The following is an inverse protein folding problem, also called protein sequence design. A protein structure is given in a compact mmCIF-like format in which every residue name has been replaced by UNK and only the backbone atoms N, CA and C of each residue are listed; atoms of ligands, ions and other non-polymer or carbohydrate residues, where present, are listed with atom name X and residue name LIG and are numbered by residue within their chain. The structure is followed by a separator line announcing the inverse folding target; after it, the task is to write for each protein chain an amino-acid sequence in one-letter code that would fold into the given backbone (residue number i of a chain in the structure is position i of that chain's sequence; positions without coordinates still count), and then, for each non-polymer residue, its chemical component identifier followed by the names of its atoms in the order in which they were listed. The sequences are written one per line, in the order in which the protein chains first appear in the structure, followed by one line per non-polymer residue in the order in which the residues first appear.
data_IF_945164218980
#
_entry.id   IF_945164218980
#
_cell.length_a   1.000
_cell.length_b   1.000
_cell.length_c   1.000
_cell.angle_alpha   90.00
_cell.angle_beta   90.00
_cell.angle_gamma   90.00
#
_symmetry.space_group_name_H-M   'P 1'
#
loop_
_entity.id
_entity.type
_entity.pdbx_description
1 polymer ?
#
# COMPACT_ATOMS: atom_id res chain seq x y z
N UNK A 1 -11.00 16.05 -36.49
CA UNK A 1 -12.46 14.88 -36.28
C UNK A 1 -12.04 13.55 -35.82
N UNK A 2 -11.26 12.92 -35.19
CA UNK A 2 -10.98 11.98 -34.53
C UNK A 2 -11.41 10.59 -35.24
N UNK A 3 -11.10 11.51 -36.97
CA UNK A 3 -10.99 10.13 -37.84
C UNK A 3 -9.89 9.09 -38.17
N UNK A 4 -8.82 9.94 -37.58
CA UNK A 4 -7.55 8.39 -37.50
C UNK A 4 -6.24 8.86 -38.74
N UNK A 5 -6.67 10.40 -39.81
CA UNK A 5 -6.16 10.69 -40.78
C UNK A 5 -6.07 11.97 -40.63
N UNK A 6 -5.01 13.03 -40.76
CA UNK A 6 -4.86 14.54 -40.59
C UNK A 6 -5.42 14.67 -42.10
N UNK A 7 -5.74 15.86 -42.21
CA UNK A 7 -6.87 15.75 -43.14
C UNK A 7 -5.88 17.56 -43.85
N UNK A 8 -5.30 17.38 -44.99
CA UNK A 8 -5.23 18.96 -45.46
C UNK A 8 -5.69 20.39 -44.87
N UNK A 9 -7.16 20.15 -44.63
CA UNK A 9 -7.95 21.33 -44.09
C UNK A 9 -7.49 21.52 -42.17
N UNK A 10 -7.06 19.83 -41.85
CA UNK A 10 -7.31 19.80 -40.48
C UNK A 10 -5.57 21.04 -40.19
N UNK A 11 -4.44 20.39 -41.18
CA UNK A 11 -3.49 20.53 -40.62
C UNK A 11 -3.35 22.22 -41.08
N UNK A 12 -3.95 22.84 -42.02
CA UNK A 12 -3.79 24.29 -42.48
C UNK A 12 -4.25 25.10 -41.07
N UNK A 13 -5.74 24.34 -40.53
CA UNK A 13 -6.28 24.69 -39.29
C UNK A 13 -5.60 24.63 -37.69
N UNK A 14 -4.27 23.66 -37.94
CA UNK A 14 -3.33 23.52 -37.21
C UNK A 14 -2.55 24.42 -37.33
N UNK A 15 -1.94 24.99 -38.07
CA UNK A 15 -0.73 25.92 -38.71
C UNK A 15 -1.49 27.17 -38.68
N UNK A 16 -2.55 28.01 -38.88
CA UNK A 16 -3.09 28.92 -38.58
C UNK A 16 -3.32 28.85 -36.70
N UNK A 17 -3.81 27.92 -35.96
CA UNK A 17 -3.64 27.95 -34.50
C UNK A 17 -2.34 28.27 -33.95
N UNK A 18 -1.47 27.79 -34.44
CA UNK A 18 0.06 28.33 -34.00
C UNK A 18 0.47 29.38 -34.76
N UNK A 19 -0.18 30.15 -35.35
CA UNK A 19 0.35 31.17 -35.86
C UNK A 19 1.05 31.27 -37.07
N UNK A 20 1.52 30.41 -37.78
CA UNK A 20 2.72 29.92 -38.81
C UNK A 20 1.58 30.17 -40.23
N UNK A 21 2.13 31.57 -40.76
CA UNK A 21 1.14 32.07 -42.00
C UNK A 21 1.46 30.85 -43.42
N UNK A 22 1.17 29.84 -43.72
CA UNK A 22 1.62 28.45 -44.17
C UNK A 22 0.80 28.35 -45.77
N UNK A 23 1.25 28.23 -46.88
CA UNK A 23 0.27 28.84 -48.01
C UNK A 23 -0.26 27.31 -48.72
N UNK A 24 -1.55 26.82 -49.13
CA UNK A 24 -1.91 25.51 -49.65
C UNK A 24 -0.99 24.96 -50.15
N UNK A 25 -0.16 25.76 -51.05
CA UNK A 25 0.83 24.49 -52.11
C UNK A 25 2.32 24.16 -51.11
N UNK A 26 2.28 24.63 -49.98
CA UNK A 26 3.31 24.03 -49.10
C UNK A 26 2.83 23.09 -47.90
N UNK A 27 1.27 23.34 -48.08
CA UNK A 27 0.56 22.47 -46.77
C UNK A 27 0.37 21.26 -47.62
N UNK A 28 -0.09 21.18 -49.15
CA UNK A 28 0.55 19.80 -49.93
C UNK A 28 1.36 19.39 -49.83
N UNK A 29 2.88 20.07 -49.93
CA UNK A 29 4.02 19.51 -49.87
C UNK A 29 4.28 18.98 -48.87
N UNK A 30 3.91 19.44 -48.13
CA UNK A 30 4.11 18.67 -45.90
C UNK A 30 3.72 17.44 -46.11
N UNK A 31 2.07 17.15 -46.77
CA UNK A 31 1.32 16.13 -46.86
C UNK A 31 2.07 15.34 -47.81
N UNK A 32 2.43 15.35 -49.11
CA UNK A 32 2.98 14.88 -50.03
C UNK A 32 4.37 13.97 -49.52
N UNK A 33 5.23 14.97 -48.36
CA UNK A 33 6.74 14.23 -48.38
C UNK A 33 6.42 13.21 -46.82
N UNK A 34 5.00 13.09 -46.08
CA UNK A 34 4.68 12.57 -45.04
C UNK A 34 3.94 11.35 -45.36
N UNK A 35 2.72 11.58 -46.36
CA UNK A 35 1.67 10.63 -47.39
C UNK A 35 3.06 9.32 -47.61
N UNK A 36 2.67 8.30 -47.25
CA UNK A 36 3.21 7.00 -47.53
C UNK A 36 2.43 6.25 -48.59
N UNK A 37 1.05 6.11 -48.65
CA UNK A 37 0.36 5.59 -49.44
C UNK A 37 -0.57 6.40 -50.34
N UNK A 38 -0.20 8.16 -50.57
CA UNK A 38 -0.71 8.80 -51.82
C UNK A 38 -2.20 8.75 -51.63
N UNK A 39 -2.25 8.74 -50.58
CA UNK A 39 -4.07 9.09 -50.11
C UNK A 39 -4.60 10.44 -50.07
N UNK A 40 -3.31 11.67 -50.00
CA UNK A 40 -3.51 13.26 -49.94
C UNK A 40 -3.92 12.94 -47.97
N UNK A 41 -3.95 12.31 -47.02
CA UNK A 41 -4.14 12.36 -45.98
C UNK A 41 -2.51 11.85 -45.00
N UNK A 42 -2.75 12.12 -43.43
CA UNK A 42 -1.27 12.02 -43.23
C UNK A 42 -2.19 11.21 -42.01
N UNK A 43 -1.94 9.27 -42.19
CA UNK A 43 -2.21 8.52 -41.53
C UNK A 43 -1.21 8.44 -40.31
N UNK A 44 -1.73 8.10 -39.34
CA UNK A 44 -1.31 7.96 -38.28
C UNK A 44 -0.68 6.42 -38.42
N UNK A 45 1.18 6.50 -38.22
CA UNK A 45 1.29 4.97 -37.89
C UNK A 45 1.01 3.59 -37.32
N UNK A 46 -0.12 3.22 -36.73
CA UNK A 46 -1.24 2.64 -35.90
C UNK A 46 -1.49 0.88 -36.67
N UNK A 47 -0.30 0.39 -36.92
CA UNK A 47 -0.36 -1.11 -37.25
C UNK A 47 -1.77 -1.57 -37.58
N UNK A 48 -1.75 -1.40 -38.84
CA UNK A 48 -3.01 -1.62 -38.94
C UNK A 48 -3.46 -3.08 -39.42
N UNK A 49 -3.39 -4.13 -38.76
CA UNK A 49 -4.05 -4.99 -39.07
C UNK A 49 -5.06 -5.69 -37.51
N UNK A 50 -5.95 -5.72 -37.24
CA UNK A 50 -7.24 -5.69 -35.80
C UNK A 50 -6.92 -4.73 -34.75
N UNK A 51 -7.36 -3.52 -34.57
CA UNK A 51 -7.93 -2.95 -33.54
C UNK A 51 -9.18 -1.77 -34.00
N UNK A 52 -9.98 -1.60 -33.01
CA UNK A 52 -11.24 -1.13 -32.98
C UNK A 52 -10.67 0.74 -33.36
N UNK A 53 -12.11 1.22 -34.78
CA UNK A 53 -12.39 2.70 -34.52
C UNK A 53 -11.98 3.95 -33.70
N UNK A 54 -11.34 3.54 -32.51
CA UNK A 54 -11.36 4.56 -31.18
C UNK A 54 -9.99 4.94 -30.67
N UNK A 55 -9.03 4.56 -31.40
CA UNK A 55 -7.69 4.53 -30.72
C UNK A 55 -7.34 6.02 -31.39
N UNK A 56 -6.81 7.03 -30.86
CA UNK A 56 -5.89 8.02 -31.06
C UNK A 56 -4.90 7.82 -31.73
N UNK A 57 -4.88 8.40 -33.10
CA UNK A 57 -3.20 8.31 -33.94
C UNK A 57 -2.52 8.99 -33.04
N UNK A 58 -1.19 8.36 -33.35
CA UNK A 58 0.11 9.02 -32.60
C UNK A 58 1.23 9.12 -33.89
N UNK A 59 1.45 10.89 -34.58
CA UNK A 59 2.26 10.35 -35.44
C UNK A 59 3.88 10.49 -34.92
N UNK A 60 4.56 10.31 -35.49
CA UNK A 60 6.04 9.95 -35.03
C UNK A 60 6.71 11.42 -35.02
N UNK A 61 6.99 11.95 -33.64
CA UNK A 61 7.90 13.45 -33.37
C UNK A 61 8.75 13.93 -34.71
N UNK A 62 9.33 12.85 -34.70
CA UNK A 62 10.30 13.02 -35.77
C UNK A 62 9.96 13.39 -37.10
N UNK A 63 8.62 13.61 -37.20
CA UNK A 63 8.41 13.68 -38.97
C UNK A 63 7.46 14.82 -38.88
N UNK A 64 7.17 15.20 -37.93
CA UNK A 64 6.22 16.48 -37.64
C UNK A 64 7.56 17.45 -37.46
N UNK A 65 8.27 17.14 -36.72
CA UNK A 65 9.55 18.13 -36.30
C UNK A 65 10.22 18.12 -37.90
N UNK A 66 10.33 17.22 -38.73
CA UNK A 66 10.87 17.75 -39.90
C UNK A 66 9.97 18.68 -40.74
N UNK A 67 8.80 18.15 -40.64
CA UNK A 67 7.89 19.34 -41.43
C UNK A 67 7.72 20.34 -40.90
N UNK A 68 7.82 20.81 -39.63
CA UNK A 68 7.70 22.03 -38.87
C UNK A 68 9.33 23.12 -39.08
N UNK A 69 10.16 22.27 -39.60
CA UNK A 69 11.75 22.87 -39.46
C UNK A 69 11.83 23.31 -41.24
N UNK A 70 11.10 22.51 -41.70
CA UNK A 70 11.70 23.01 -43.71
C UNK A 70 10.21 23.64 -43.81
N UNK A 71 9.12 23.81 -43.85
CA UNK A 71 8.07 24.46 -44.50
C UNK A 71 7.57 25.53 -43.33
N UNK A 72 6.59 26.51 -44.12
CA UNK A 72 6.42 28.00 -43.60
C UNK A 72 7.11 29.32 -44.06
N UNK A 73 6.26 30.06 -43.68
CA UNK A 73 7.56 31.65 -43.77
C UNK A 73 8.26 32.03 -42.91
N UNK A 74 7.61 31.71 -41.62
CA UNK A 74 8.67 31.68 -40.45
C UNK A 74 9.29 30.28 -40.07
N UNK A 75 10.34 30.08 -40.67
CA UNK A 75 11.20 28.85 -40.29
C UNK A 75 11.21 28.63 -38.80
N UNK A 76 10.81 27.24 -38.25
CA UNK A 76 11.57 27.17 -36.55
C UNK A 76 12.24 26.82 -36.96
N UNK A 77 13.09 27.19 -35.39
CA UNK A 77 14.57 26.33 -35.37
C UNK A 77 13.97 24.84 -35.11
N UNK A 78 15.31 24.04 -34.94
CA UNK A 78 15.29 22.83 -34.24
C UNK A 78 14.13 22.58 -33.26
N UNK A 79 14.72 24.06 -32.22
CA UNK A 79 14.14 24.14 -30.78
C UNK A 79 13.13 24.61 -30.36
N UNK A 80 12.65 25.11 -31.57
CA UNK A 80 11.01 26.18 -31.62
C UNK A 80 10.28 25.05 -32.14
N UNK A 81 10.63 23.85 -32.93
CA UNK A 81 9.69 22.89 -33.65
C UNK A 81 9.53 21.81 -32.11
N UNK A 82 10.76 21.62 -31.63
CA UNK A 82 10.74 20.83 -30.36
C UNK A 82 9.65 21.13 -29.54
N UNK A 83 10.01 22.39 -29.03
CA UNK A 83 8.98 23.22 -27.98
C UNK A 83 7.61 23.51 -28.54
N UNK A 84 6.91 23.38 -29.78
CA UNK A 84 5.75 23.28 -30.05
C UNK A 84 5.00 21.67 -30.15
N UNK A 85 5.84 20.33 -30.36
CA UNK A 85 5.47 19.64 -30.01
C UNK A 85 5.52 18.56 -28.71
N UNK A 86 6.02 19.48 -27.84
CA UNK A 86 5.86 19.21 -26.29
C UNK A 86 4.68 19.70 -25.68
N UNK A 87 4.25 21.12 -26.33
CA UNK A 87 3.02 21.32 -25.61
C UNK A 87 1.94 20.66 -26.46
N UNK A 88 1.99 20.71 -27.56
CA UNK A 88 0.79 19.90 -28.20
C UNK A 88 0.47 18.33 -27.61
N UNK A 89 1.82 17.45 -27.08
CA UNK A 89 1.35 16.41 -26.49
C UNK A 89 1.40 16.24 -24.91
N UNK A 90 0.73 17.50 -24.49
CA UNK A 90 0.64 18.23 -22.94
C UNK A 90 1.90 17.40 -22.50
N UNK A 91 3.27 17.70 -22.21
CA UNK A 91 3.98 17.30 -21.70
C UNK A 91 4.82 18.40 -20.92
N UNK A 92 4.74 18.72 -19.81
CA UNK A 92 5.38 19.68 -19.47
C UNK A 92 7.23 19.85 -19.61
N UNK A 93 7.46 20.62 -20.50
CA UNK A 93 9.01 21.45 -20.66
C UNK A 93 9.80 20.42 -21.29
N UNK A 94 10.58 21.06 -21.93
CA UNK A 94 12.29 20.49 -22.93
C UNK A 94 12.90 20.33 -22.01
N UNK A 95 13.48 18.45 -22.08
CA UNK A 95 14.52 18.12 -21.24
C UNK A 95 14.46 17.90 -20.17
N UNK A 96 12.88 17.87 -19.43
CA UNK A 96 12.24 16.91 -18.07
C UNK A 96 12.30 15.26 -18.17
N UNK A 97 12.76 14.94 -18.88
CA UNK A 97 12.42 13.48 -19.01
C UNK A 97 13.28 12.60 -17.70
N UNK A 98 13.78 13.36 -17.03
CA UNK A 98 14.47 12.79 -15.99
C UNK A 98 14.73 13.58 -14.39
N UNK A 99 13.52 13.03 -13.71
CA UNK A 99 13.76 13.77 -11.84
C UNK A 99 13.70 15.02 -11.73
N UNK A 100 13.44 15.53 -10.44
CA UNK A 100 13.36 16.82 -10.31
C UNK A 100 15.00 17.75 -10.59
N UNK A 101 14.68 18.84 -11.32
CA UNK A 101 15.56 19.60 -11.71
C UNK A 101 15.30 20.98 -11.36
N UNK A 102 16.07 22.24 -10.89
CA UNK A 102 15.84 23.36 -10.96
C UNK A 102 15.08 24.76 -11.71
N UNK A 103 15.24 23.54 -13.23
CA UNK A 103 14.36 24.71 -14.41
C UNK A 103 12.95 24.07 -14.41
N UNK A 104 12.82 22.57 -14.14
CA UNK A 104 11.68 22.05 -14.25
C UNK A 104 10.53 22.24 -13.82
N UNK A 105 10.96 22.01 -12.40
CA UNK A 105 9.72 21.93 -11.24
C UNK A 105 8.87 20.98 -10.56
N UNK A 106 9.45 19.83 -11.01
CA UNK A 106 8.17 18.81 -11.44
C UNK A 106 9.04 18.03 -10.16
N UNK A 107 7.97 17.55 -9.13
CA UNK A 107 8.29 16.32 -7.47
C UNK A 107 9.20 15.06 -8.17
N UNK A 108 10.06 14.79 -7.63
CA UNK A 108 10.65 13.93 -7.86
C UNK A 108 10.09 12.94 -7.18
N UNK A 109 9.17 12.09 -7.63
CA UNK A 109 8.15 11.10 -6.85
C UNK A 109 9.34 10.15 -6.22
N UNK A 110 10.16 10.08 -7.26
CA UNK A 110 10.92 8.64 -6.17
C UNK A 110 11.53 8.78 -4.92
N UNK A 111 12.23 10.13 -4.91
CA UNK A 111 12.77 10.80 -3.47
C UNK A 111 11.87 10.77 -2.45
N UNK A 112 10.69 11.22 -3.42
CA UNK A 112 9.46 11.56 -1.96
C UNK A 112 9.05 10.30 -1.40
N UNK A 113 8.69 9.20 -2.16
CA UNK A 113 8.22 7.88 -1.72
C UNK A 113 8.95 7.75 -0.88
N UNK A 114 10.20 7.69 -1.02
CA UNK A 114 11.43 7.25 -0.21
C UNK A 114 11.36 7.52 1.56
N UNK A 115 11.40 9.33 1.39
CA UNK A 115 11.34 9.86 2.39
C UNK A 115 9.77 9.15 3.12
N UNK A 116 8.92 8.86 2.43
CA UNK A 116 7.85 8.49 3.06
C UNK A 116 8.05 7.10 3.63
N UNK A 117 8.69 6.12 3.13
CA UNK A 117 9.11 4.67 3.86
C UNK A 117 9.85 4.88 4.54
N UNK A 118 11.05 6.02 4.73
CA UNK A 118 11.76 5.90 5.62
C UNK A 118 11.41 6.58 6.85
N UNK A 119 10.68 7.84 6.75
CA UNK A 119 9.32 7.95 8.18
C UNK A 119 8.37 6.99 8.40
N UNK A 120 8.25 5.87 7.88
CA UNK A 120 8.08 4.58 8.42
C UNK A 120 8.61 3.89 9.66
N UNK A 121 9.55 3.76 9.25
CA UNK A 121 11.12 3.10 9.68
C UNK A 121 11.42 3.36 10.79
N UNK A 122 11.65 4.71 10.64
CA UNK A 122 11.59 5.91 12.33
C UNK A 122 10.20 5.89 13.01
N UNK A 123 8.88 5.55 12.32
CA UNK A 123 8.09 5.47 13.19
C UNK A 123 8.26 4.19 14.14
N UNK A 124 8.65 2.92 13.99
CA UNK A 124 8.57 1.95 13.91
C UNK A 124 9.77 1.50 15.03
N UNK A 125 10.94 2.21 14.51
CA UNK A 125 11.91 1.89 15.23
C UNK A 125 12.39 2.74 16.69
N UNK A 126 12.01 4.33 16.43
CA UNK A 126 12.10 5.05 17.15
C UNK A 126 10.65 6.07 17.44
N UNK A 127 9.95 6.36 17.26
CA UNK A 127 8.52 6.66 18.07
C UNK A 127 7.65 5.99 18.63
N UNK A 128 7.16 4.85 18.20
CA UNK A 128 6.96 3.30 19.03
C UNK A 128 7.31 2.78 20.20
N UNK A 129 8.42 2.54 20.43
CA UNK A 129 9.13 2.18 21.62
C UNK A 129 9.49 3.23 22.49
N UNK A 130 9.82 4.46 22.07
CA UNK A 130 9.99 5.39 22.58
C UNK A 130 8.78 5.77 23.64
N UNK A 131 7.19 5.85 23.23
CA UNK A 131 6.60 6.28 23.64
C UNK A 131 6.16 4.95 24.61
N UNK A 132 6.30 3.38 24.04
CA UNK A 132 6.10 2.51 25.38
C UNK A 132 6.89 3.02 26.57
N UNK A 133 8.53 2.82 26.18
CA UNK A 133 9.21 3.09 27.35
C UNK A 133 9.01 4.71 28.56
N UNK A 134 8.00 5.46 27.53
CA UNK A 134 7.81 6.91 28.34
C UNK A 134 6.93 6.13 29.06
N UNK A 135 5.57 5.37 28.67
CA UNK A 135 4.36 5.27 29.48
C UNK A 135 4.63 3.92 30.28
N UNK A 136 5.79 3.13 30.36
CA UNK A 136 6.01 2.21 31.19
C UNK A 136 6.98 2.50 32.46
N UNK A 137 7.56 4.07 31.88
CA UNK A 137 8.23 4.40 33.43
C UNK A 137 6.91 5.19 34.41
N UNK A 138 5.87 4.85 33.56
CA UNK A 138 4.74 5.45 34.86
C UNK A 138 4.15 3.97 35.52
N UNK A 139 4.83 3.76 36.30
CA UNK A 139 3.88 2.76 37.30
C UNK A 139 3.23 3.73 38.46
N UNK A 140 1.74 3.63 37.98
CA UNK A 140 0.81 4.54 38.29
C UNK A 140 0.31 3.82 39.72
N UNK A 141 1.63 3.57 40.59
CA UNK A 141 0.95 2.82 41.78
C UNK A 141 2.52 3.45 43.08
N UNK A 142 3.21 4.43 42.88
CA UNK A 142 4.02 4.72 43.47
C UNK A 142 3.79 5.70 44.45
N UNK A 143 3.24 5.69 45.40
CA UNK A 143 3.65 6.19 47.01
C UNK A 143 4.64 6.75 46.84
N UNK A 144 4.68 8.36 47.03
CA UNK A 144 5.41 9.17 48.14
C UNK A 144 7.31 8.79 48.30
N UNK A 145 8.17 9.22 48.03
CA UNK A 145 9.14 9.87 48.14
C UNK A 145 10.10 9.12 47.52
N UNK A 146 10.32 8.50 46.83
CA UNK A 146 12.04 8.37 46.15
C UNK A 146 12.01 8.87 44.36
N UNK A 147 13.03 9.88 44.62
CA UNK A 147 13.56 10.42 43.36
C UNK A 147 12.66 10.37 41.85
N UNK A 148 12.27 11.74 41.96
CA UNK A 148 11.84 11.86 40.60
C UNK A 148 13.44 12.30 39.62
N UNK A 149 13.35 11.11 38.96
CA UNK A 149 14.73 11.27 38.00
C UNK A 149 13.64 11.63 37.14
N UNK A 150 13.68 12.03 36.29
CA UNK A 150 13.41 12.88 34.65
C UNK A 150 12.40 11.80 34.35
N UNK A 151 11.71 11.15 33.96
CA UNK A 151 11.09 10.48 33.39
C UNK A 151 11.36 10.37 31.54
N UNK A 152 11.44 11.22 31.10
CA UNK A 152 11.93 11.44 29.63
C UNK A 152 13.37 10.87 29.90
N UNK A 153 14.21 11.10 30.67
CA UNK A 153 15.93 10.70 30.49
C UNK A 153 16.03 9.46 30.66
N UNK A 154 15.25 8.78 31.24
CA UNK A 154 15.09 7.14 31.66
C UNK A 154 14.75 6.27 30.07
N UNK A 155 13.38 7.17 29.83
CA UNK A 155 13.20 6.84 28.16
C UNK A 155 13.49 7.08 27.07
N UNK A 156 14.54 7.83 27.00
CA UNK A 156 15.23 8.05 25.95
C UNK A 156 16.55 6.87 26.40
N UNK A 157 17.37 6.99 27.32
CA UNK A 157 17.93 5.62 27.66
C UNK A 157 17.88 4.68 26.81
N UNK A 158 16.67 4.07 27.46
CA UNK A 158 16.30 2.95 26.84
C UNK A 158 16.25 2.92 25.17
N UNK A 159 15.28 4.05 24.96
CA UNK A 159 15.33 4.36 23.49
C UNK A 159 16.64 4.07 22.59
N UNK A 160 17.52 5.09 23.31
CA UNK A 160 19.41 4.76 22.48
C UNK A 160 19.52 3.24 22.34
N UNK A 161 19.33 2.60 23.54
CA UNK A 161 19.76 0.81 23.57
C UNK A 161 18.87 0.19 22.50
N UNK A 162 17.70 0.54 22.16
CA UNK A 162 16.94 -0.11 20.87
C UNK A 162 17.70 0.82 19.50
N UNK A 163 17.62 1.56 19.73
CA UNK A 163 18.53 1.97 18.61
C UNK A 163 20.16 1.44 17.66
N UNK A 164 20.51 1.34 19.06
CA UNK A 164 21.61 0.98 18.90
C UNK A 164 21.38 -0.96 17.91
N UNK A 165 20.96 -1.37 18.98
CA UNK A 165 20.58 -2.63 18.46
C UNK A 165 19.61 -3.28 17.48
N UNK A 166 19.07 -2.48 16.86
CA UNK A 166 18.44 -2.40 15.81
C UNK A 166 19.21 -2.02 15.14
N UNK A 167 20.36 -0.69 14.79
CA UNK A 167 21.28 -0.42 14.11
C UNK A 167 22.14 -1.61 13.45
N UNK A 168 22.49 -2.36 14.66
CA UNK A 168 23.71 -3.70 14.64
C UNK A 168 22.88 -4.50 13.66
N UNK A 169 21.79 -4.59 14.17
CA UNK A 169 21.53 -5.59 13.42
C UNK A 169 21.13 -5.27 11.44
N UNK A 170 20.55 -3.96 11.51
CA UNK A 170 20.18 -3.82 9.72
C UNK A 170 21.86 -3.81 9.45
N UNK A 171 23.05 -3.66 10.00
CA UNK A 171 23.78 -3.31 9.50
C UNK A 171 24.73 -4.80 9.33
N UNK A 172 24.54 -5.73 9.87
CA UNK A 172 25.24 -6.95 9.58
C UNK A 172 24.11 -7.48 8.51
N UNK A 173 22.32 -7.40 8.65
CA UNK A 173 21.94 -7.72 7.92
C UNK A 173 22.31 -7.01 5.92
N UNK A 174 22.58 -6.10 6.45
CA UNK A 174 23.30 -5.39 4.89
C UNK A 174 24.15 -5.81 4.43
N UNK A 175 25.55 -5.91 5.20
CA UNK A 175 26.43 -6.45 4.90
C UNK A 175 26.35 -8.02 4.20
N UNK A 176 25.48 -8.46 4.59
CA UNK A 176 25.21 -9.87 3.91
C UNK A 176 24.10 -10.34 2.94
N UNK A 177 23.47 -9.44 2.55
CA UNK A 177 22.68 -9.52 1.96
C UNK A 177 21.85 -8.17 1.05
N UNK A 178 23.08 -7.22 1.09
CA UNK A 178 22.96 -5.92 0.06
C UNK A 178 22.76 -6.40 -1.27
N UNK A 179 22.96 -7.20 -2.05
CA UNK A 179 22.83 -7.49 -3.55
C UNK A 179 21.29 -8.01 -3.87
N UNK A 180 20.95 -7.59 -4.89
CA UNK A 180 19.73 -7.97 -5.94
C UNK A 180 20.25 -8.82 -7.03
N UNK A 181 19.47 -10.11 -7.38
CA UNK A 181 19.38 -10.66 -8.76
C UNK A 181 17.98 -10.05 -9.76
N UNK A 182 18.14 -9.02 -10.65
CA UNK A 182 17.00 -8.64 -11.52
C UNK A 182 17.32 -9.72 -12.84
N UNK A 183 16.24 -10.74 -12.52
CA UNK A 183 15.90 -11.75 -14.19
C UNK A 183 15.89 -10.75 -14.97
N UNK A 184 16.54 -11.05 -16.20
CA UNK A 184 15.80 -10.23 -17.58
C UNK A 184 16.16 -11.32 -18.78
N UNK A 185 15.53 -11.95 -19.72
CA UNK A 185 15.56 -12.01 -21.04
C UNK A 185 16.45 -11.69 -22.00
N UNK A 186 17.18 -12.57 -22.63
CA UNK A 186 18.69 -12.36 -23.47
C UNK A 186 18.59 -12.87 -24.30
N UNK A 187 18.41 -12.61 -25.83
CA UNK A 187 18.60 -13.37 -26.91
C UNK A 187 20.52 -13.24 -27.50
N UNK A 188 20.65 -14.51 -27.23
CA UNK A 188 22.78 -14.76 -27.66
C UNK A 188 22.69 -14.85 -29.05
N UNK A 189 23.00 -14.31 -29.96
CA UNK A 189 23.29 -14.66 -31.23
C UNK A 189 24.77 -14.60 -31.49
N UNK A 190 25.81 -15.69 -31.92
CA UNK A 190 26.65 -16.48 -32.07
C UNK A 190 27.17 -15.42 -33.36
N UNK A 191 27.65 -14.14 -33.21
CA UNK A 191 28.34 -13.63 -35.04
C UNK A 191 29.61 -14.09 -34.92
N UNK A 192 30.00 -14.45 -36.48
CA UNK A 192 31.19 -14.55 -36.76
C UNK A 192 32.25 -13.62 -37.46
N UNK A 193 31.60 -12.44 -37.41
CA UNK A 193 32.12 -11.06 -37.99
C UNK A 193 32.24 -9.80 -36.69
N UNK A 194 33.73 -9.61 -36.93
CA UNK A 194 34.19 -8.45 -35.73
C UNK A 194 33.94 -6.94 -36.15
N UNK A 195 32.62 -6.78 -36.59
CA UNK A 195 31.69 -5.28 -36.55
C UNK A 195 30.74 -5.74 -35.17
N UNK A 196 30.28 -5.24 -34.14
CA UNK A 196 29.56 -5.00 -33.46
C UNK A 196 27.84 -4.80 -33.64
N UNK A 197 27.69 -4.73 -34.96
CA UNK A 197 26.05 -4.54 -35.38
C UNK A 197 25.78 -6.04 -36.59
N UNK A 198 24.42 -6.42 -35.83
CA UNK A 198 23.93 -7.45 -36.58
C UNK A 198 23.13 -7.12 -37.13
N UNK A 199 22.83 -7.46 -38.11
CA UNK A 199 22.21 -7.23 -39.10
C UNK A 199 20.64 -7.89 -39.48
N UNK A 200 19.72 -7.63 -39.07
CA UNK A 200 18.43 -8.84 -39.06
C UNK A 200 17.87 -8.30 -40.37
N UNK A 201 17.82 -9.37 -41.39
CA UNK A 201 16.92 -8.90 -42.17
C UNK A 201 15.61 -9.21 -42.35
N UNK A 202 14.90 -8.21 -41.88
CA UNK A 202 13.43 -8.05 -41.86
C UNK A 202 12.96 -7.77 -43.24
N UNK A 203 11.53 -8.44 -43.26
CA UNK A 203 10.31 -8.86 -44.13
C UNK A 203 9.53 -7.06 -44.18
N UNK A 204 10.34 -6.51 -42.95
CA UNK A 204 8.99 -5.35 -43.00
C UNK A 204 9.86 -3.64 -42.32
N UNK A 205 10.30 -3.84 -43.78
CA UNK A 205 10.59 -2.36 -43.93
C UNK A 205 11.61 -1.50 -43.73
N UNK A 206 13.20 -2.29 -42.80
CA UNK A 206 14.26 -1.55 -42.67
C UNK A 206 15.21 -2.20 -41.75
N UNK A 207 16.12 -2.17 -42.57
CA UNK A 207 17.88 -2.44 -41.74
C UNK A 207 18.10 -1.98 -40.39
N UNK A 208 17.72 -2.63 -39.34
CA UNK A 208 17.84 -2.42 -37.95
C UNK A 208 18.90 -3.10 -37.19
N UNK A 209 19.94 -2.70 -37.27
CA UNK A 209 21.49 -2.84 -36.61
C UNK A 209 21.19 -3.27 -35.06
N UNK A 210 21.43 -4.12 -34.48
CA UNK A 210 21.16 -4.45 -33.09
C UNK A 210 22.22 -4.58 -33.07
N UNK A 211 22.86 -3.40 -31.64
CA UNK A 211 23.96 -3.32 -30.61
C UNK A 211 23.86 -4.24 -29.56
N UNK A 212 25.26 -4.56 -28.94
CA UNK A 212 24.88 -5.21 -28.12
C UNK A 212 24.00 -4.31 -26.22
N UNK A 213 23.59 -5.10 -25.93
CA UNK A 213 23.12 -4.04 -24.70
C UNK A 213 21.59 -3.70 -25.54
N UNK A 214 20.74 -3.54 -26.58
CA UNK A 214 19.96 -2.93 -27.29
C UNK A 214 18.71 -3.46 -26.88
N UNK A 215 17.10 -2.64 -26.05
CA UNK A 215 16.52 -3.36 -25.92
C UNK A 215 15.37 -3.87 -27.15
N UNK A 216 14.80 -4.74 -27.22
CA UNK A 216 13.85 -5.41 -28.12
C UNK A 216 12.54 -5.28 -28.06
N UNK A 217 11.92 -4.73 -28.83
CA UNK A 217 10.27 -4.98 -29.18
C UNK A 217 9.68 -5.93 -28.53
N UNK A 218 8.53 -5.96 -28.24
CA UNK A 218 7.44 -7.38 -28.45
C UNK A 218 7.83 -8.51 -30.09
N UNK A 219 7.64 -7.29 -30.96
CA UNK A 219 7.16 -8.22 -32.20
C UNK A 219 9.17 -8.50 -32.68
N UNK A 220 10.02 -7.61 -32.32
CA UNK A 220 10.90 -8.28 -32.91
C UNK A 220 11.47 -9.55 -32.07
N UNK A 221 10.88 -9.47 -30.85
CA UNK A 221 11.20 -10.12 -29.84
C UNK A 221 10.56 -12.21 -30.47
N UNK A 222 9.50 -11.71 -31.04
CA UNK A 222 8.65 -13.01 -31.94
C UNK A 222 8.94 -13.71 -33.10
N UNK A 223 9.40 -12.53 -33.73
CA UNK A 223 10.16 -12.73 -34.98
C UNK A 223 11.79 -13.63 -34.41
N UNK A 224 12.57 -12.92 -33.68
CA UNK A 224 13.33 -13.71 -33.43
C UNK A 224 13.43 -15.42 -33.07
N UNK A 225 12.33 -15.50 -32.24
CA UNK A 225 11.79 -16.82 -31.45
C UNK A 225 11.76 -17.75 -32.84
N UNK A 226 10.98 -17.13 -33.69
CA UNK A 226 10.57 -17.69 -34.92
C UNK A 226 11.87 -18.16 -35.96
N UNK A 227 13.14 -17.41 -35.82
CA UNK A 227 14.19 -17.90 -36.51
C UNK A 227 15.00 -18.90 -35.55
N UNK A 228 14.30 -19.47 -34.63
CA UNK A 228 15.03 -20.53 -33.60
C UNK A 228 16.39 -19.81 -32.14
N UNK A 229 16.29 -18.21 -32.21
CA UNK A 229 16.29 -17.48 -31.32
C UNK A 229 15.72 -17.50 -29.96
N UNK A 230 16.22 -18.87 -28.63
CA UNK A 230 15.12 -18.68 -27.60
C UNK A 230 15.52 -17.47 -26.67
N UNK A 231 14.84 -17.05 -26.01
CA UNK A 231 14.91 -16.34 -25.20
C UNK A 231 15.75 -16.99 -23.85
N UNK A 232 17.02 -16.73 -23.44
CA UNK A 232 17.85 -17.39 -21.95
C UNK A 232 17.08 -16.41 -21.36
N UNK A 233 17.10 -17.01 -19.97
CA UNK A 233 17.07 -16.57 -18.87
C UNK A 233 18.44 -16.13 -18.26
N UNK A 234 18.73 -14.87 -17.42
CA UNK A 234 20.11 -14.68 -17.28
C UNK A 234 19.69 -13.37 -16.13
N UNK A 235 20.36 -13.08 -14.91
CA UNK A 235 20.28 -12.50 -14.09
C UNK A 235 21.30 -11.33 -13.67
N UNK A 236 20.71 -10.14 -13.46
CA UNK A 236 22.17 -9.29 -13.35
C UNK A 236 21.79 -8.60 -11.66
N UNK A 237 23.55 -8.79 -11.66
CA UNK A 237 23.65 -8.57 -9.91
C UNK A 237 23.90 -7.21 -9.60
N UNK A 238 23.76 -6.16 -8.81
CA UNK A 238 23.05 -4.78 -8.40
C UNK A 238 23.01 -5.11 -6.52
N UNK A 239 24.24 -4.18 -6.59
CA UNK A 239 24.20 -3.71 -4.98
C UNK A 239 23.12 -2.31 -5.03
N UNK A 240 22.17 -2.42 -3.84
CA UNK A 240 21.48 -1.80 -3.19
C UNK A 240 21.71 -0.68 -2.26
N UNK A 241 21.49 0.54 -2.21
CA UNK A 241 21.49 1.42 -1.45
C UNK A 241 20.74 1.17 -0.09
N UNK A 242 22.01 1.77 0.89
CA UNK A 242 21.30 1.63 2.10
C UNK A 242 19.88 1.95 2.47
N UNK A 243 19.51 2.77 1.88
CA UNK A 243 17.94 3.27 2.22
C UNK A 243 16.90 2.69 1.57
N UNK A 244 17.12 2.18 0.04
CA UNK A 244 16.24 1.06 -0.03
C UNK A 244 16.05 -0.24 0.92
N UNK A 245 17.70 -0.65 0.75
CA UNK A 245 17.75 -1.86 1.96
C UNK A 245 16.82 -2.10 2.86
N UNK A 246 16.52 -0.66 3.30
CA UNK A 246 15.90 -0.69 4.84
C UNK A 246 14.30 -0.64 4.78
N UNK A 247 14.17 0.01 3.69
CA UNK A 247 12.43 0.05 2.84
C UNK A 247 12.09 -1.28 2.89
N UNK A 248 13.21 -2.23 2.06
CA UNK A 248 12.89 -3.23 1.69
C UNK A 248 12.58 -4.61 2.98
N UNK A 249 13.53 -4.61 3.67
CA UNK A 249 13.43 -5.24 5.25
C UNK A 249 12.06 -4.89 5.79
N UNK A 250 11.90 -3.37 5.78
CA UNK A 250 10.85 -3.25 6.52
C UNK A 250 9.21 -3.95 5.93
N UNK A 251 9.38 -3.58 4.54
CA UNK A 251 8.18 -4.01 3.56
C UNK A 251 8.05 -5.43 3.52
N UNK A 252 9.07 -6.16 3.81
CA UNK A 252 9.15 -7.60 3.89
C UNK A 252 8.45 -8.21 5.35
N UNK A 253 9.44 -7.59 6.17
CA UNK A 253 8.63 -7.94 7.78
C UNK A 253 7.24 -7.42 7.70
N UNK A 254 6.29 -6.37 7.41
CA UNK A 254 5.08 -6.12 7.16
C UNK A 254 3.97 -6.59 6.54
N UNK A 255 5.06 -7.06 5.00
CA UNK A 255 4.29 -8.63 4.65
C UNK A 255 3.36 -9.34 4.89
N UNK A 256 4.58 -10.31 5.77
CA UNK A 256 3.90 -11.28 6.58
C UNK A 256 3.13 -10.66 8.07
N UNK A 257 3.10 -9.67 8.60
CA UNK A 257 1.50 -8.95 9.61
C UNK A 257 0.57 -8.73 8.70
N UNK A 258 0.75 -8.01 7.43
CA UNK A 258 -0.56 -7.95 6.68
C UNK A 258 -1.19 -9.30 6.27
N UNK A 259 -0.69 -10.17 5.64
CA UNK A 259 -0.77 -11.22 5.18
C UNK A 259 -2.45 -11.58 6.04
N UNK A 260 -1.54 -12.07 7.21
CA UNK A 260 -2.56 -12.85 8.99
C UNK A 260 -3.72 -11.45 9.22
N UNK A 261 -3.05 -10.44 9.51
CA UNK A 261 -3.94 -9.48 9.69
C UNK A 261 -5.44 -8.93 8.80
N UNK A 262 -4.68 -9.02 7.51
CA UNK A 262 -6.05 -8.67 6.17
C UNK A 262 -6.94 -10.28 6.38
N UNK A 263 -5.94 -11.03 6.36
CA UNK A 263 -7.05 -12.34 6.12
C UNK A 263 -7.82 -12.19 7.38
N UNK A 264 -7.55 -12.09 8.04
CA UNK A 264 -8.37 -12.70 9.53
C UNK A 264 -9.52 -11.28 9.68
N UNK A 265 -8.59 -10.04 9.45
CA UNK A 265 -9.81 -9.20 9.06
C UNK A 265 -10.95 -8.89 7.95
N UNK A 266 -10.58 -9.53 6.57
CA UNK A 266 -11.98 -9.20 5.89
C UNK A 266 -12.50 -10.41 6.53
N UNK A 267 -12.79 -11.30 7.24
CA UNK A 267 -13.98 -11.77 7.59
C UNK A 267 -14.20 -11.31 8.64
N UNK A 268 -13.62 -11.14 9.79
CA UNK A 268 -14.21 -9.95 10.99
C UNK A 268 -14.95 -9.09 10.99
N UNK A 269 -14.91 -8.26 9.69
CA UNK A 269 -15.10 -6.91 9.96
C UNK A 269 -16.29 -6.87 9.24
N UNK A 270 -17.09 -7.77 8.21
CA UNK A 270 -18.25 -8.16 7.98
C UNK A 270 -19.30 -8.77 8.76
N UNK A 271 -18.54 -10.01 9.31
CA UNK A 271 -18.92 -10.51 10.57
C UNK A 271 -19.52 -9.71 12.04
N UNK A 272 -18.36 -8.92 12.44
CA UNK A 272 -18.81 -8.14 13.44
C UNK A 272 -20.04 -7.00 13.03
N UNK A 273 -20.13 -6.34 12.27
CA UNK A 273 -21.05 -5.50 11.76
C UNK A 273 -22.45 -6.17 11.52
N UNK A 274 -22.42 -7.83 11.46
CA UNK A 274 -23.77 -8.87 11.14
C UNK A 274 -24.21 -8.79 12.27
N UNK A 275 -23.43 -9.74 13.18
CA UNK A 275 -23.56 -9.68 14.80
C UNK A 275 -23.95 -8.54 15.63
N UNK A 276 -23.63 -7.11 15.19
CA UNK A 276 -24.05 -5.88 15.80
C UNK A 276 -25.56 -5.77 15.76
N UNK A 277 -25.99 -6.45 14.47
CA UNK A 277 -27.48 -6.21 14.12
C UNK A 277 -28.57 -7.83 14.72
N UNK A 278 -27.73 -8.87 15.04
CA UNK A 278 -28.48 -9.90 15.97
C UNK A 278 -28.49 -9.66 17.09
N UNK A 279 -27.40 -8.78 17.90
CA UNK A 279 -27.46 -8.05 19.53
C UNK A 279 -28.51 -7.04 19.38
N UNK A 280 -28.76 -6.25 18.54
CA UNK A 280 -30.28 -5.38 17.83
C UNK A 280 -31.41 -6.48 18.43
N UNK A 281 -31.20 -7.69 18.08
CA UNK A 281 -32.74 -8.30 18.10
C UNK A 281 -32.32 -8.96 19.29
N UNK A 282 -31.71 -9.58 19.97
CA UNK A 282 -31.54 -10.15 21.28
C UNK A 282 -31.07 -9.20 22.50
N UNK A 283 -31.37 -7.49 22.06
CA UNK A 283 -31.05 -6.40 23.05
C UNK A 283 -31.18 -6.34 24.56
N UNK A 284 -30.86 -6.11 25.31
CA UNK A 284 -31.38 -6.04 27.03
C UNK A 284 -32.55 -5.58 26.82
N UNK A 285 -33.41 -5.80 27.59
CA UNK A 285 -34.84 -4.80 27.93
C UNK A 285 -34.02 -3.81 28.89
N UNK A 286 -35.44 -2.90 28.85
CA UNK A 286 -35.10 -1.96 30.03
C UNK A 286 -35.73 -2.89 31.26
N UNK A 287 -34.86 -2.13 32.48
CA UNK A 287 -35.20 -2.55 33.97
C UNK A 287 -35.42 -1.70 34.25
N UNK A 288 -36.35 -1.57 35.75
CA UNK A 288 -37.11 -0.73 36.53
C UNK A 288 -36.19 -0.34 37.21
N UNK A 289 -36.45 0.71 38.07
CA UNK A 289 -35.47 1.60 38.92
C UNK A 289 -34.69 0.91 39.95
N UNK A 290 -35.88 0.17 40.63
CA UNK A 290 -35.65 -0.94 42.14
C UNK A 290 -35.11 -1.60 41.66
N UNK A 291 -35.12 -2.64 40.76
CA UNK A 291 -34.42 -3.71 40.04
C UNK A 291 -32.97 -3.52 39.67
N UNK A 292 -32.79 -2.18 39.16
CA UNK A 292 -31.73 -1.68 38.63
C UNK A 292 -30.71 -1.29 40.05
N UNK A 293 -31.16 -0.47 40.55
CA UNK A 293 -30.27 -0.28 42.23
C UNK A 293 -29.86 -1.43 43.11
N UNK A 294 -31.00 -2.68 43.10
CA UNK A 294 -30.56 -3.84 43.61
C UNK A 294 -29.67 -4.37 43.05
N UNK A 295 -29.55 -4.62 41.66
CA UNK A 295 -28.47 -5.00 40.89
C UNK A 295 -27.19 -4.91 40.76
N UNK A 296 -27.35 -3.06 40.97
CA UNK A 296 -25.73 -2.16 40.96
C UNK A 296 -25.23 -2.34 42.23
N UNK A 297 -26.19 -2.84 43.32
CA UNK A 297 -25.08 -2.99 44.17
C UNK A 297 -25.00 -4.54 44.55
N UNK A 298 -25.69 -5.29 43.84
CA UNK A 298 -24.89 -6.92 43.98
C UNK A 298 -23.87 -6.77 43.10
N UNK A 299 -23.45 -6.03 41.81
CA UNK A 299 -22.58 -5.90 40.64
C UNK A 299 -21.23 -5.00 41.90
N UNK A 300 -21.77 -4.10 43.28
CA UNK A 300 -20.24 -3.19 43.65
C UNK A 300 -19.97 -4.49 44.91
N UNK A 301 -20.98 -5.01 45.40
CA UNK A 301 -20.34 -6.28 46.21
C UNK A 301 -19.09 -7.08 45.69
N UNK A 302 -19.66 -7.52 44.33
CA UNK A 302 -18.84 -8.42 43.22
C UNK A 302 -17.42 -7.53 43.06
N UNK A 303 -17.71 -6.34 42.53
CA UNK A 303 -16.37 -5.57 42.54
C UNK A 303 -15.62 -5.34 43.62
N UNK A 304 -15.63 -5.37 44.84
CA UNK A 304 -15.15 -5.11 46.26
C UNK A 304 -13.95 -6.61 46.45
N UNK A 305 -15.09 -7.90 46.51
CA UNK A 305 -14.98 -9.04 47.05
C UNK A 305 -13.19 -9.34 45.53
N UNK A 306 -13.60 -8.87 44.53
CA UNK A 306 -12.44 -8.97 43.71
C UNK A 306 -11.25 -7.85 43.78
N UNK A 307 -11.57 -6.67 44.18
CA UNK A 307 -10.56 -6.28 44.78
C UNK A 307 -9.74 -6.36 45.94
N UNK A 308 -10.30 -7.47 46.58
CA UNK A 308 -9.32 -8.14 47.60
C UNK A 308 -8.83 -9.35 47.48
N UNK A 309 -9.53 -9.86 46.19
CA UNK A 309 -8.76 -11.23 45.94
C UNK A 309 -7.45 -10.67 45.05
N UNK A 310 -7.60 -9.59 44.57
CA UNK A 310 -6.74 -8.72 43.74
C UNK A 310 -5.34 -8.53 44.62
N UNK A 311 -5.49 -7.68 45.69
CA UNK A 311 -4.51 -7.35 46.64
C UNK A 311 -3.80 -8.48 47.33
N UNK A 312 -4.54 -9.97 47.70
CA UNK A 312 -3.91 -11.14 48.26
C UNK A 312 -3.16 -11.33 47.06
N UNK A 313 -3.86 -11.94 45.54
CA UNK A 313 -2.61 -11.97 44.29
C UNK A 313 -1.27 -11.45 44.92
N UNK A 314 -1.41 -9.98 44.81
CA UNK A 314 -0.26 -9.16 44.91
C UNK A 314 0.38 -9.11 46.29
N UNK A 315 -0.24 -9.46 47.22
CA UNK A 315 0.90 -9.67 48.21
C UNK A 315 1.71 -11.17 48.22
N UNK A 316 0.65 -11.86 47.52
CA UNK A 316 1.31 -13.49 47.62
C UNK A 316 2.47 -13.20 46.93
N UNK A 317 2.72 -12.77 45.31
CA UNK A 317 3.59 -12.31 44.67
C UNK A 317 4.82 -11.79 45.50
N UNK A 318 4.62 -10.74 46.23
CA UNK A 318 5.50 -10.27 46.90
C UNK A 318 6.13 -10.90 47.80
N UNK A 319 5.51 -11.65 48.54
CA UNK A 319 5.92 -12.21 49.73
C UNK A 319 6.96 -12.98 49.19
N UNK A 320 7.00 -14.33 47.88
CA UNK A 320 8.13 -14.87 47.51
C UNK A 320 9.31 -14.24 47.00
N UNK A 321 10.52 -13.55 47.55
CA UNK A 321 11.30 -13.60 46.98
C UNK A 321 12.31 -14.82 46.38
N UNK A 322 12.11 -14.45 45.03
CA UNK A 322 12.73 -15.55 43.99
C UNK A 322 14.09 -16.02 44.50
N UNK A 323 15.03 -15.55 45.46
CA UNK A 323 16.85 -15.74 46.09
C UNK A 323 16.62 -16.98 46.49
N UNK A 324 15.23 -17.69 47.12
CA UNK A 324 15.70 -19.09 47.63
C UNK A 324 14.76 -20.48 47.19
N UNK A 325 14.25 -20.18 45.80
CA UNK A 325 13.37 -21.01 45.51
C UNK A 325 14.58 -22.01 44.31
N UNK A 326 14.22 -23.34 44.05
CA UNK A 326 15.32 -24.28 43.39
C UNK A 326 14.57 -23.68 41.79
N UNK A 327 15.62 -23.86 41.13
CA UNK A 327 15.09 -23.49 39.68
C UNK A 327 13.95 -24.09 39.06
N UNK A 328 13.41 -25.17 39.06
CA UNK A 328 12.13 -26.45 39.07
C UNK A 328 11.13 -25.30 40.04
N UNK A 329 11.32 -24.78 40.98
CA UNK A 329 10.04 -24.42 41.80
C UNK A 329 9.76 -23.46 41.37
N UNK A 330 10.72 -21.79 41.02
CA UNK A 330 10.74 -20.89 39.77
C UNK A 330 9.77 -21.31 38.70
N UNK A 331 10.32 -22.36 38.29
CA UNK A 331 9.59 -22.23 36.40
C UNK A 331 8.16 -22.99 37.09
N UNK A 332 7.64 -23.88 38.11
CA UNK A 332 6.91 -24.15 38.46
C UNK A 332 5.36 -23.17 39.09
N UNK A 333 6.29 -22.62 40.02
CA UNK A 333 5.32 -21.04 40.55
C UNK A 333 5.09 -19.80 39.59
N UNK A 334 6.12 -19.83 39.01
CA UNK A 334 5.79 -18.87 37.96
C UNK A 334 4.64 -19.12 36.91
N UNK A 335 4.44 -20.79 36.23
CA UNK A 335 3.18 -21.24 35.83
C UNK A 335 2.02 -21.20 36.71
N UNK A 336 2.26 -21.10 37.76
CA UNK A 336 0.72 -21.32 38.45
C UNK A 336 0.07 -19.61 38.55
N UNK A 337 1.34 -18.71 39.07
CA UNK A 337 1.03 -17.24 39.03
C UNK A 337 0.56 -16.82 37.80
N UNK A 338 0.83 -17.47 36.55
CA UNK A 338 0.53 -17.13 34.93
C UNK A 338 -1.00 -16.93 35.34
N UNK A 339 -1.23 -18.63 35.80
CA UNK A 339 -2.64 -19.19 35.57
C UNK A 339 -3.88 -18.35 36.52
N UNK A 340 -3.00 -18.20 37.83
CA UNK A 340 -4.15 -17.19 39.05
C UNK A 340 -4.41 -15.98 38.22
N UNK A 341 -3.34 -15.50 37.49
CA UNK A 341 -3.21 -13.95 37.09
C UNK A 341 -4.32 -13.78 36.09
N UNK A 342 -4.52 -15.08 34.89
CA UNK A 342 -5.41 -14.97 33.80
C UNK A 342 -6.48 -15.38 34.59
N UNK A 343 -6.75 -16.50 34.91
CA UNK A 343 -7.88 -16.14 35.84
C UNK A 343 -9.09 -14.93 36.57
N UNK A 344 -7.96 -14.33 37.29
CA UNK A 344 -8.39 -13.19 37.57
C UNK A 344 -8.61 -11.90 36.19
N UNK A 345 -7.72 -11.87 35.40
CA UNK A 345 -8.10 -10.99 34.51
C UNK A 345 -9.68 -11.44 33.75
N UNK A 346 -9.77 -12.58 33.60
CA UNK A 346 -10.72 -13.13 33.14
C UNK A 346 -12.28 -12.55 34.01
N UNK A 347 -11.98 -13.05 34.87
CA UNK A 347 -13.17 -12.45 35.97
C UNK A 347 -13.58 -11.40 36.33
N UNK A 348 -12.49 -10.43 36.04
CA UNK A 348 -12.29 -8.89 35.59
C UNK A 348 -13.24 -8.61 34.68
N UNK A 349 -13.10 -9.05 33.36
CA UNK A 349 -13.29 -8.75 32.38
C UNK A 349 -14.66 -9.05 32.02
N UNK A 350 -15.45 -10.14 32.93
CA UNK A 350 -16.53 -10.64 32.94
C UNK A 350 -17.47 -9.76 33.84
N UNK A 351 -17.17 -9.10 34.62
CA UNK A 351 -18.00 -7.88 35.69
C UNK A 351 -17.82 -6.65 35.11
N UNK A 352 -16.94 -6.39 34.45
CA UNK A 352 -16.69 -5.40 33.22
C UNK A 352 -17.66 -5.12 32.45
N UNK A 353 -17.91 -6.30 31.28
CA UNK A 353 -19.15 -6.73 30.74
C UNK A 353 -20.65 -6.39 31.54
N UNK A 354 -20.30 -6.82 32.51
CA UNK A 354 -22.16 -7.39 32.98
C UNK A 354 -22.23 -5.64 33.64
N UNK A 355 -21.37 -4.85 34.10
CA UNK A 355 -21.60 -3.49 34.50
C UNK A 355 -21.91 -2.58 33.26
N UNK A 356 -21.29 -2.89 31.95
CA UNK A 356 -21.44 -1.98 30.74
C UNK A 356 -22.87 -2.79 30.18
N UNK A 357 -23.20 -4.13 30.16
CA UNK A 357 -24.64 -4.09 30.14
C UNK A 357 -26.09 -3.29 31.21
N UNK A 358 -25.11 -3.64 32.09
CA UNK A 358 -26.50 -2.97 33.32
C UNK A 358 -26.33 -1.91 32.71
N UNK A 359 -25.81 -0.60 32.25
CA UNK A 359 -25.45 0.31 31.76
C UNK A 359 -26.34 1.14 30.78
N UNK A 360 -26.20 -0.06 30.10
CA UNK A 360 -27.19 -0.13 28.59
C UNK A 360 -28.50 0.04 29.00
N UNK A 361 -29.48 -0.70 30.05
CA UNK A 361 -30.62 -1.43 30.41
C UNK A 361 -31.33 0.03 30.81
N UNK A 362 -30.38 0.80 31.71
CA UNK A 362 -31.01 1.86 32.57
C UNK A 362 -30.63 3.68 32.14
N UNK A 363 -29.17 3.70 31.92
CA UNK A 363 -28.64 4.94 32.14
C UNK A 363 -28.48 5.49 30.69
N UNK A 364 -28.49 4.24 29.50
CA UNK A 364 -28.12 5.09 28.13
C UNK A 364 -29.51 4.37 27.13
N UNK A 365 -30.13 3.84 27.90
CA UNK A 365 -31.54 3.26 27.35
C UNK A 365 -32.41 4.35 26.22
N UNK A 366 -32.58 5.83 26.69
CA UNK A 366 -33.22 6.43 25.97
C UNK A 366 -32.54 7.54 24.92
N UNK A 367 -31.15 7.14 24.49
CA UNK A 367 -30.22 7.94 24.20
C UNK A 367 -29.94 6.77 22.69
N UNK A 368 -30.43 5.52 22.74
CA UNK A 368 -30.41 4.63 21.64
C UNK A 368 -30.84 5.12 20.18
N UNK A 369 -30.61 5.62 19.13
CA UNK A 369 -30.58 6.04 17.99
C UNK A 369 -30.92 4.40 17.07
N UNK A 370 -32.49 4.23 16.49
CA UNK A 370 -32.64 2.90 16.18
C UNK A 370 -32.06 3.34 14.17
N UNK A 371 -31.60 4.34 14.05
CA UNK A 371 -31.01 4.01 12.79
C UNK A 371 -29.71 3.47 12.71
N UNK A 372 -28.86 3.76 13.47
CA UNK A 372 -27.11 2.99 13.87
C UNK A 372 -26.83 1.92 13.42
N UNK A 373 -28.18 0.95 14.17
CA UNK A 373 -28.20 -0.89 13.69
C UNK A 373 -28.51 -0.89 12.40
N UNK A 374 -29.41 0.08 11.86
CA UNK A 374 -29.93 -0.90 10.69
C UNK A 374 -28.84 0.02 9.44
N UNK A 375 -28.09 1.29 9.53
CA UNK A 375 -26.78 1.70 9.03
C UNK A 375 -25.75 0.51 8.59
N UNK A 376 -25.44 0.01 10.02
CA UNK A 376 -24.55 -1.24 10.47
C UNK A 376 -24.95 -2.27 9.57
N UNK A 377 -25.51 -2.75 9.33
CA UNK A 377 -26.52 -3.78 8.45
C UNK A 377 -26.36 -3.24 7.23
N UNK A 378 -26.69 -2.25 6.58
CA UNK A 378 -26.29 -2.11 4.97
C UNK A 378 -24.92 -1.85 4.97
N UNK A 379 -24.34 -1.61 5.86
CA UNK A 379 -22.57 -1.21 5.95
C UNK A 379 -22.05 -2.65 5.89
N UNK A 380 -22.76 -3.47 6.35
CA UNK A 380 -22.08 -5.00 6.99
C UNK A 380 -22.21 -5.75 5.52
N UNK A 381 -23.31 -6.12 4.58
CA UNK A 381 -23.80 -6.41 3.81
C UNK A 381 -22.58 -5.76 2.44
N UNK A 382 -22.49 -4.31 2.33
CA UNK A 382 -21.58 -3.89 1.76
C UNK A 382 -20.26 -4.64 1.71
N UNK A 383 -19.41 -4.58 2.73
CA UNK A 383 -18.38 -5.03 3.29
C UNK A 383 -18.10 -6.12 3.18
N UNK A 384 -19.24 -7.18 3.30
CA UNK A 384 -19.16 -8.76 3.11
C UNK A 384 -19.14 -8.98 1.16
N UNK A 385 -19.85 -7.99 0.81
CA UNK A 385 -19.90 -8.21 -1.26
C UNK A 385 -18.38 -7.51 -1.13
N UNK A 386 -17.46 -7.01 -0.80
CA UNK A 386 -16.18 -6.29 -1.17
C UNK A 386 -15.01 -7.24 -0.60
N UNK A 387 -15.51 -7.80 0.42
CA UNK A 387 -14.66 -9.09 1.13
C UNK A 387 -14.70 -10.34 0.29
N UNK A 388 -15.68 -10.12 -0.42
CA UNK A 388 -15.74 -11.72 -1.15
C UNK A 388 -15.26 -11.10 -2.42
N UNK A 389 -15.10 -9.87 -2.92
CA UNK A 389 -14.34 -9.63 -3.92
C UNK A 389 -13.12 -10.03 -4.07
N UNK A 390 -12.45 -9.32 -2.83
CA UNK A 390 -10.97 -9.47 -2.60
C UNK A 390 -10.48 -10.98 -2.37
N UNK A 391 -11.13 -11.77 -1.90
CA UNK A 391 -11.02 -12.94 -1.72
C UNK A 391 -10.90 -13.69 -3.35
N UNK A 392 -12.09 -13.38 -3.84
CA UNK A 392 -11.56 -13.83 -5.94
C UNK A 392 -11.10 -13.41 -6.67
N UNK A 393 -10.45 -12.43 -6.12
CA UNK A 393 -9.13 -11.58 -6.65
C UNK A 393 -8.18 -12.44 -6.61
N UNK A 394 -8.17 -12.66 -5.28
CA UNK A 394 -6.48 -13.54 -4.60
C UNK A 394 -6.56 -14.65 -5.10
N UNK A 395 -7.56 -15.49 -4.94
CA UNK A 395 -7.55 -17.00 -5.85
C UNK A 395 -7.60 -16.74 -7.08
N UNK A 396 -8.58 -16.10 -7.82
CA UNK A 396 -8.20 -16.52 -9.12
C UNK A 396 -6.77 -15.48 -10.55
N UNK A 397 -6.77 -14.39 -9.43
CA UNK A 397 -5.66 -13.59 -10.03
C UNK A 397 -4.58 -13.48 -9.53
N UNK A 398 -4.15 -14.16 -8.11
CA UNK A 398 -2.59 -14.18 -7.58
C UNK A 398 -2.25 -15.38 -7.39
N UNK A 399 -2.61 -16.34 -7.34
CA UNK A 399 -2.68 -17.99 -7.25
C UNK A 399 -1.96 -18.60 -8.25
N UNK A 400 -2.50 -18.65 -9.30
CA UNK A 400 -2.50 -19.14 -10.47
C UNK A 400 -1.06 -18.46 -11.41
N UNK A 401 -0.24 -18.78 -11.61
CA UNK A 401 0.94 -18.39 -12.38
C UNK A 401 0.58 -17.44 -13.78
N UNK A 402 -0.54 -17.94 -14.31
CA UNK A 402 -1.02 -17.12 -15.57
C UNK A 402 -2.54 -16.72 -14.69
N UNK A 403 -3.06 -15.44 -14.39
CA UNK A 403 -3.99 -15.22 -13.98
C UNK A 403 -5.38 -15.57 -14.89
N UNK A 404 -6.40 -16.20 -14.32
CA UNK A 404 -7.43 -16.81 -15.20
C UNK A 404 -8.86 -15.68 -15.33
N UNK A 405 -8.56 -14.84 -14.01
CA UNK A 405 -9.61 -13.60 -14.48
C UNK A 405 -9.41 -12.75 -13.48
N UNK A 406 -8.18 -11.36 -14.31
CA UNK A 406 -8.00 -10.39 -13.29
C UNK A 406 -9.50 -9.53 -12.87
N UNK A 407 -10.76 -9.79 -13.10
CA UNK A 407 -11.81 -9.07 -12.41
C UNK A 407 -11.42 -7.71 -12.02
N UNK A 408 -11.09 -7.40 -10.69
CA UNK A 408 -11.38 -6.66 -10.22
C UNK A 408 -10.09 -4.92 -10.72
N UNK A 409 -9.02 -5.84 -11.42
CA UNK A 409 -8.60 -4.83 -12.32
C UNK A 409 -8.83 -4.53 -13.62
N UNK A 410 -9.56 -5.51 -14.07
CA UNK A 410 -10.14 -4.65 -15.29
C UNK A 410 -11.59 -3.82 -14.76
N UNK A 411 -12.38 -4.01 -13.63
CA UNK A 411 -12.96 -3.26 -13.05
C UNK A 411 -12.41 -1.84 -12.85
N UNK A 412 -11.42 -1.63 -12.30
CA UNK A 412 -10.38 -0.28 -12.26
C UNK A 412 -10.53 0.65 -13.46
N UNK A 413 -9.83 -0.34 -14.52
CA UNK A 413 -9.46 -0.17 -15.99
C UNK A 413 -11.06 0.60 -16.95
N UNK A 414 -11.84 0.05 -16.45
CA UNK A 414 -12.99 -0.28 -17.06
C UNK A 414 -14.19 0.90 -16.44
N UNK A 415 -13.92 1.40 -15.16
CA UNK A 415 -14.31 2.56 -14.12
C UNK A 415 -13.65 3.68 -14.72
N UNK A 416 -12.09 3.70 -14.98
CA UNK A 416 -11.57 4.91 -15.56
C UNK A 416 -11.72 5.36 -16.63
N UNK A 417 -12.03 4.33 -17.90
CA UNK A 417 -12.33 4.52 -19.21
C UNK A 417 -13.90 5.64 -19.14
N UNK A 418 -14.46 5.33 -18.02
CA UNK A 418 -16.18 6.29 -17.98
C UNK A 418 -15.96 7.83 -17.08
N UNK A 419 -15.15 7.70 -16.70
CA UNK A 419 -14.96 9.31 -15.71
C UNK A 419 -13.56 8.63 -14.79
N UNK A 420 -12.01 9.16 -14.79
CA UNK A 420 -11.20 9.13 -14.56
C UNK A 420 -11.11 9.01 -12.94
N UNK A 421 -12.19 10.18 -12.83
CA UNK A 421 -12.03 11.01 -10.83
C UNK A 421 -12.66 9.40 -10.30
N UNK A 422 -13.65 8.96 -11.00
CA UNK A 422 -14.36 7.64 -10.26
C UNK A 422 -13.57 6.21 -10.12
N UNK A 423 -12.84 6.04 -11.34
CA UNK A 423 -11.57 5.03 -11.63
C UNK A 423 -10.45 5.40 -10.16
N UNK A 424 -10.15 6.47 -9.70
CA UNK A 424 -9.16 6.78 -8.18
C UNK A 424 -10.12 6.71 -7.09
N UNK A 425 -11.15 7.51 -7.17
CA UNK A 425 -12.03 6.86 -6.07
C UNK A 425 -12.21 5.75 -5.46
N UNK A 426 -12.87 4.57 -6.91
CA UNK A 426 -13.38 3.01 -6.27
C UNK A 426 -11.87 2.50 -5.40
N UNK A 427 -10.54 2.70 -6.35
CA UNK A 427 -9.54 1.85 -5.84
C UNK A 427 -8.98 2.65 -4.12
N UNK A 428 -9.70 4.02 -4.22
CA UNK A 428 -9.25 4.65 -2.41
C UNK A 428 -9.93 4.13 -1.88
N UNK A 429 -11.52 3.36 -1.93
CA UNK A 429 -12.33 2.95 -1.39
C UNK A 429 -12.14 1.22 -1.00
N UNK A 430 -11.68 0.72 -1.84
CA UNK A 430 -10.99 -0.36 -2.16
C UNK A 430 -9.80 -0.84 -0.74
N UNK A 431 -9.00 0.28 -1.09
CA UNK A 431 -7.74 0.54 -0.24
C UNK A 431 -7.97 0.84 1.04
N UNK A 432 -8.64 1.53 1.14
CA UNK A 432 -9.45 2.02 2.65
C UNK A 432 -10.32 0.82 3.34
N UNK A 433 -10.80 0.10 2.64
CA UNK A 433 -11.51 -0.78 3.00
C UNK A 433 -10.35 -1.98 3.43
N UNK A 434 -9.32 -2.44 3.17
CA UNK A 434 -8.65 -3.43 2.97
C UNK A 434 -7.69 -2.88 4.61
N UNK A 435 -7.36 -1.16 4.80
CA UNK A 435 -7.22 -0.87 5.91
C UNK A 435 -7.85 -0.87 7.50
N UNK A 436 -9.11 -0.68 6.55
CA UNK A 436 -9.84 -1.19 8.05
C UNK A 436 -9.89 -2.21 8.06
N UNK A 437 -9.73 -3.22 7.29
CA UNK A 437 -9.78 -4.82 7.26
C UNK A 437 -8.83 -5.07 8.08
N UNK A 438 -7.17 -4.67 7.99
CA UNK A 438 -6.16 -4.48 8.65
C UNK A 438 -6.23 -4.03 10.30
N UNK A 439 -6.49 -2.69 10.37
CA UNK A 439 -7.47 -2.59 12.02
C UNK A 439 -7.74 -3.59 12.48
N UNK A 440 -9.09 -3.88 12.38
CA UNK A 440 -9.65 -5.14 12.60
C UNK A 440 -8.92 -6.31 12.89
N UNK A 441 -7.84 -6.85 11.95
CA UNK A 441 -7.95 -8.14 12.09
C UNK A 441 -6.50 -8.10 13.20
N UNK A 442 -6.00 -6.79 13.43
CA UNK A 442 -4.80 -6.33 14.65
C UNK A 442 -5.57 -6.43 16.04
N UNK A 443 -7.03 -5.84 16.28
CA UNK A 443 -7.82 -5.88 17.28
C UNK A 443 -8.32 -7.49 17.33
N UNK A 444 -8.46 -8.26 16.80
CA UNK A 444 -9.13 -9.53 16.86
C UNK A 444 -8.34 -10.75 17.28
N UNK A 445 -7.20 -10.59 16.22
CA UNK A 445 -6.18 -11.64 16.35
C UNK A 445 -5.46 -11.37 17.79
N UNK A 446 -5.14 -10.53 18.64
CA UNK A 446 -4.77 -10.50 19.72
C UNK A 446 -4.68 -11.37 21.00
N UNK A 447 -4.72 -12.64 19.93
CA UNK A 447 -4.36 -13.78 21.13
C UNK A 447 -3.28 -14.43 20.89
N UNK A 448 -1.99 -14.06 21.62
CA UNK A 448 -0.75 -15.38 21.71
C UNK A 448 -0.56 -15.66 20.02
N UNK A 449 0.29 -15.04 19.12
CA UNK A 449 1.09 -15.15 18.54
C UNK A 449 2.57 -15.60 18.58
N UNK A 450 2.86 -17.21 18.74
CA UNK A 450 4.44 -17.49 18.93
C UNK A 450 5.53 -17.16 19.89
N UNK A 451 5.72 -15.11 20.43
CA UNK A 451 6.52 -15.16 21.47
C UNK A 451 5.68 -13.97 21.48
N UNK A 452 4.66 -13.28 21.78
CA UNK A 452 3.86 -12.17 22.20
C UNK A 452 2.95 -12.04 22.50
N UNK A 453 2.23 -11.36 23.95
CA UNK A 453 0.84 -11.87 24.45
C UNK A 453 0.66 -10.37 23.96
N UNK A 454 -0.18 -10.07 23.31
CA UNK A 454 -1.45 -9.08 22.73
C UNK A 454 -2.03 -8.96 23.72
N UNK A 455 -2.19 -7.81 24.56
CA UNK A 455 -3.28 -7.20 24.73
C UNK A 455 -4.98 -7.18 24.53
N UNK A 456 -6.02 -7.88 24.90
CA UNK A 456 -7.04 -7.44 24.31
C UNK A 456 -7.47 -5.96 24.34
N UNK A 457 -8.01 -5.41 23.24
CA UNK A 457 -8.23 -4.26 22.54
C UNK A 457 -9.79 -3.79 22.49
N UNK A 458 -9.93 -2.87 23.35
CA UNK A 458 -11.60 -2.61 23.50
C UNK A 458 -11.33 -0.71 23.75
N UNK A 459 -12.82 -0.71 22.65
CA UNK A 459 -13.25 0.98 22.08
C UNK A 459 -13.18 1.48 23.63
N UNK A 460 -13.11 2.99 23.65
CA UNK A 460 -12.43 3.79 25.48
C UNK A 460 -12.36 2.91 26.73
N UNK A 461 -11.94 1.92 26.15
CA UNK A 461 -11.72 0.86 27.51
C UNK A 461 -10.03 0.47 27.92
N UNK A 462 -9.08 0.57 26.81
CA UNK A 462 -8.02 0.13 26.97
C UNK A 462 -7.02 1.88 27.18
N UNK A 463 -5.89 0.89 28.34
CA UNK A 463 -4.89 2.13 28.34
C UNK A 463 -3.95 2.50 27.34
N UNK A 464 -3.51 3.80 27.45
CA UNK A 464 -2.47 4.25 26.56
C UNK A 464 -1.45 3.22 26.68
N UNK A 465 -0.88 2.50 27.36
CA UNK A 465 0.16 1.40 27.31
C UNK A 465 -0.14 0.45 27.12
N UNK A 466 -1.27 -0.04 27.26
CA UNK A 466 -1.64 -1.59 26.41
C UNK A 466 -1.76 -1.37 25.38
N UNK A 467 -2.21 -0.11 24.67
CA UNK A 467 -2.43 0.13 23.28
C UNK A 467 -1.36 0.29 22.56
N UNK A 468 -0.03 1.17 22.66
CA UNK A 468 1.15 1.02 22.46
C UNK A 468 1.84 -0.16 22.60
N UNK A 469 1.77 -0.72 23.73
CA UNK A 469 1.89 -2.46 24.00
C UNK A 469 2.14 -2.89 22.22
N UNK A 470 0.64 -3.34 21.66
CA UNK A 470 -0.09 -4.11 21.26
C UNK A 470 0.26 -3.25 19.54
N UNK A 471 0.63 -2.22 19.68
CA UNK A 471 1.23 -1.69 17.81
C UNK A 471 2.30 -1.66 18.05
N UNK A 472 3.78 -1.54 18.90
CA UNK A 472 4.79 -2.33 18.60
C UNK A 472 5.45 -3.42 18.67
#
# INVERSE_FOLDING_TARGET
DRGGSITKAELGELMDTLGINTSPEEIDLMINEIDQDSNGEIDFDGESMFENPTTPGFIKVDRLHRALTLYGTDKLSAEQASELISQANNSTAIGCTAGWNAACGNLDMETLWLIVFMSIAVFLVVLLPYSIYFYESDDGFDDSSAKKTHRWLDALKLEISTVVVVGIIVAITYITSSTSDIPYSVLVYNSTVGNDTIHIADAVGGLHSFTDGAIISPNERVYAMAKGLNPLQTSMRLDVSVPIYITALVSFVGWFAFSIFVGIGLVALPLDLILYVLAFFFRPKFIPADVYAQQKMLVQIRSLELMEVGKEIKSSMLSHPDTKLSARERRKNGKLDTITMNKFKQAVYLLEKDVAELKLCHEDYKNYNPLVPLGKLVLGFVASIVSFLWLLQIILGMVPPIPILPFLNDYFIWFDQWFPLFGTMSVGIFSMYLLMACIKGCFKFGMRCFCCALHPMEYNGTYMNSFLFNLA
#
